data_IF_760085425358
#
_entry.id   IF_760085425358
#
_cell.length_a   1.000
_cell.length_b   1.000
_cell.length_c   1.000
_cell.angle_alpha   90.00
_cell.angle_beta   90.00
_cell.angle_gamma   90.00
#
_symmetry.space_group_name_H-M   'P 1'
#
loop_
_entity.id
_entity.type
_entity.pdbx_description
1 polymer ?
#
# COMPACT_ATOMS: atom_id res chain seq x y z
N UNK A 1 -1.22 -9.35 -7.05
CA UNK A 1 -1.43 -9.33 -5.75
C UNK A 1 -2.65 -10.39 -5.35
N UNK A 2 -3.28 -11.14 -4.55
CA UNK A 2 -4.40 -11.92 -4.13
C UNK A 2 -5.40 -10.90 -3.58
N UNK A 3 -6.91 -11.36 -4.06
CA UNK A 3 -8.13 -10.89 -3.17
C UNK A 3 -8.43 -10.59 -1.40
N UNK A 4 -7.55 -11.04 -1.06
CA UNK A 4 -7.60 -10.87 0.59
C UNK A 4 -6.31 -9.88 0.82
N UNK A 5 -5.37 -9.93 0.20
CA UNK A 5 -3.97 -8.84 0.08
C UNK A 5 -4.80 -7.56 -0.41
N UNK A 6 -5.26 -7.54 -1.54
CA UNK A 6 -5.69 -6.34 -2.10
C UNK A 6 -6.67 -5.35 -1.06
N UNK A 7 -8.01 -6.31 -0.36
CA UNK A 7 -8.56 -6.21 0.50
C UNK A 7 -7.94 -5.61 1.46
N UNK A 8 -6.89 -6.14 2.43
CA UNK A 8 -6.28 -5.62 3.39
C UNK A 8 -5.39 -4.18 2.87
N UNK A 9 -4.87 -4.19 2.22
CA UNK A 9 -4.13 -2.83 1.43
C UNK A 9 -5.25 -1.54 1.51
N UNK A 10 -6.53 -1.95 0.82
CA UNK A 10 -7.20 -0.93 0.70
C UNK A 10 -8.18 -0.94 2.14
N UNK A 11 -8.00 -0.84 3.07
CA UNK A 11 -8.56 -1.22 4.16
C UNK A 11 -7.31 -0.16 5.06
N UNK A 12 -6.16 -0.92 4.89
CA UNK A 12 -5.06 0.08 5.27
C UNK A 12 -5.33 1.89 4.82
N UNK A 13 -5.78 1.71 3.86
CA UNK A 13 -5.72 2.92 3.28
C UNK A 13 -7.15 3.93 4.13
N UNK A 14 -7.99 3.14 3.86
CA UNK A 14 -9.40 3.95 4.37
C UNK A 14 -9.23 4.23 5.78
N UNK A 15 -8.36 3.45 6.34
CA UNK A 15 -7.76 4.16 7.88
C UNK A 15 -6.96 5.34 8.30
N UNK A 16 -6.40 5.95 6.59
CA UNK A 16 -5.21 6.67 6.95
C UNK A 16 -6.33 8.09 6.06
N UNK A 17 -7.49 7.85 5.81
CA UNK A 17 -8.35 8.81 4.83
C UNK A 17 -7.93 8.93 3.64
N UNK A 18 -7.20 7.97 2.82
CA UNK A 18 -6.85 7.59 1.61
C UNK A 18 -8.30 6.98 0.72
N UNK A 19 -8.74 7.17 -0.62
CA UNK A 19 -9.30 6.83 -1.03
C UNK A 19 -8.56 5.12 -2.18
N UNK A 20 -9.00 3.66 -1.90
CA UNK A 20 -8.40 2.80 -2.48
C UNK A 20 -9.58 1.84 -2.54
N UNK A 21 -9.51 0.89 -3.96
CA UNK A 21 -10.52 0.18 -4.14
C UNK A 21 -10.22 -0.75 -4.65
N UNK A 22 -10.43 -1.84 -3.89
CA UNK A 22 -9.15 -3.27 -3.95
C UNK A 22 -10.48 -3.99 -5.36
N UNK A 23 -9.64 -4.30 -6.91
CA UNK A 23 -10.65 -5.23 -7.53
C UNK A 23 -9.39 -5.70 -8.41
N UNK A 24 -10.27 -7.14 -9.08
CA UNK A 24 -9.48 -7.17 -10.21
C UNK A 24 -8.80 -6.58 -10.94
N UNK A 25 -7.58 -7.08 -11.85
CA UNK A 25 -7.12 -6.46 -13.13
C UNK A 25 -7.89 -6.59 -13.85
N UNK A 26 -8.31 -8.11 -14.31
CA UNK A 26 -9.38 -8.49 -15.39
C UNK A 26 -10.45 -8.83 -14.64
N UNK A 27 -12.01 -8.25 -14.98
CA UNK A 27 -12.74 -8.22 -14.71
C UNK A 27 -13.56 -9.20 -14.81
N UNK A 28 -13.26 -9.76 -15.74
CA UNK A 28 -13.70 -11.10 -16.61
C UNK A 28 -12.96 -12.35 -16.06
N UNK A 29 -11.61 -12.06 -15.31
CA UNK A 29 -11.33 -13.41 -14.37
C UNK A 29 -10.96 -12.68 -12.67
N UNK A 30 -12.08 -12.71 -12.27
CA UNK A 30 -11.84 -12.18 -10.52
C UNK A 30 -10.99 -13.02 -9.62
N UNK A 31 -10.86 -14.47 -9.96
CA UNK A 31 -9.95 -15.50 -9.50
C UNK A 31 -8.37 -14.84 -9.96
N UNK A 32 -8.40 -13.92 -11.22
CA UNK A 32 -6.72 -13.36 -11.33
C UNK A 32 -6.23 -12.43 -10.03
N UNK A 33 -5.10 -11.96 -10.91
CA UNK A 33 -4.57 -10.68 -10.32
C UNK A 33 -5.01 -9.50 -9.52
N UNK A 34 -5.41 -9.37 -8.62
CA UNK A 34 -6.05 -8.19 -7.53
C UNK A 34 -5.20 -6.79 -7.61
N UNK A 35 -5.51 -5.53 -7.74
CA UNK A 35 -4.96 -4.76 -7.56
C UNK A 35 -6.11 -3.61 -7.11
N UNK A 36 -4.92 -2.59 -6.60
CA UNK A 36 -5.50 -1.18 -5.56
C UNK A 36 -5.53 -0.30 -7.09
N UNK A 37 -7.10 0.40 -6.82
CA UNK A 37 -7.11 1.45 -7.49
C UNK A 37 -7.41 2.70 -7.06
N UNK A 38 -7.34 3.73 -7.25
CA UNK A 38 -7.59 4.82 -6.62
C UNK A 38 -9.25 5.48 -6.97
N UNK A 39 -10.26 4.59 -7.82
CA UNK A 39 -11.49 4.71 -7.67
C UNK A 39 -11.85 3.59 -8.37
N UNK A 40 -13.55 3.12 -8.41
CA UNK A 40 -14.37 2.19 -8.58
C UNK A 40 -14.67 2.12 -10.14
N UNK A 41 -14.53 2.99 -10.85
CA UNK A 41 -14.82 3.45 -12.40
C UNK A 41 -13.73 2.67 -13.34
N UNK A 42 -13.85 1.19 -13.81
CA UNK A 42 -12.70 0.64 -14.59
C UNK A 42 -12.10 1.25 -15.70
N UNK A 43 -12.50 2.49 -16.35
CA UNK A 43 -11.98 3.18 -17.54
C UNK A 43 -11.67 4.22 -17.05
N UNK A 44 -11.70 4.90 -16.21
CA UNK A 44 -11.12 5.76 -15.49
C UNK A 44 -10.00 5.69 -14.55
N UNK A 45 -10.45 4.57 -14.16
CA UNK A 45 -9.03 4.30 -12.48
C UNK A 45 -7.90 4.32 -12.55
N UNK A 46 -6.82 4.43 -11.75
CA UNK A 46 -5.81 4.91 -12.00
C UNK A 46 -5.43 3.66 -11.12
N UNK A 47 -4.37 2.66 -11.81
CA UNK A 47 -3.69 1.93 -10.63
C UNK A 47 -2.70 2.44 -9.80
N UNK A 48 -2.90 2.69 -8.10
CA UNK A 48 -2.21 2.80 -7.01
C UNK A 48 -1.74 1.70 -6.26
N UNK A 49 -1.58 0.78 -6.92
CA UNK A 49 -0.79 -0.26 -6.18
C UNK A 49 0.51 -0.05 -5.14
N UNK A 50 1.18 0.67 -5.83
CA UNK A 50 2.64 0.58 -5.42
C UNK A 50 2.68 1.97 -4.48
N UNK A 51 2.07 3.04 -5.03
CA UNK A 51 1.56 4.05 -3.71
C UNK A 51 0.85 3.42 -2.76
N UNK A 52 -0.39 2.64 -3.15
CA UNK A 52 -1.21 2.19 -1.94
C UNK A 52 -0.19 1.20 -0.72
N UNK A 53 1.01 0.84 -1.81
CA UNK A 53 1.86 -0.12 -0.63
C UNK A 53 2.42 0.00 0.50
N UNK A 54 3.27 1.82 -0.47
CA UNK A 54 4.12 2.47 0.01
C UNK A 54 3.27 3.30 1.25
N UNK A 55 2.27 3.56 1.40
CA UNK A 55 1.17 4.40 1.98
C UNK A 55 0.91 3.04 3.57
N UNK A 56 0.69 1.76 2.87
CA UNK A 56 0.05 0.98 4.05
C UNK A 56 1.47 0.61 4.46
N UNK A 57 2.73 0.45 4.60
CA UNK A 57 4.32 -0.05 4.78
C UNK A 57 4.99 0.78 5.77
N UNK A 58 4.52 2.33 5.84
CA UNK A 58 5.07 3.05 6.55
C UNK A 58 6.04 3.15 7.95
N UNK A 59 7.00 2.40 7.48
CA UNK A 59 8.29 2.38 7.64
C UNK A 59 8.85 2.85 6.76
N UNK A 60 9.43 4.32 7.17
CA UNK A 60 10.57 5.19 6.81
C UNK A 60 12.03 3.87 6.47
N UNK A 61 11.06 4.15 4.44
CA UNK A 61 12.53 3.31 4.01
C UNK A 61 14.18 4.37 4.61
N UNK A 62 14.56 3.18 5.11
CA UNK A 62 16.23 4.15 5.86
C UNK A 62 16.68 4.77 4.67
N UNK A 63 16.31 6.25 5.02
CA UNK A 63 17.43 7.22 5.44
C UNK A 63 18.37 6.56 5.62
N UNK A 64 19.48 7.24 5.11
CA UNK A 64 20.82 6.50 4.43
C UNK A 64 21.68 6.56 5.94
N UNK A 65 22.82 6.08 6.29
CA UNK A 65 23.51 5.88 6.97
C UNK A 65 23.44 6.40 8.67
N UNK A 66 22.41 5.40 9.80
CA UNK A 66 22.17 5.80 10.71
C UNK A 66 23.19 6.91 11.46
N UNK A 67 22.09 8.36 11.31
CA UNK A 67 23.21 9.11 12.58
C UNK A 67 23.11 8.51 13.70
N UNK A 68 24.51 8.88 14.53
CA UNK A 68 24.82 8.00 15.67
C UNK A 68 23.74 8.72 16.78
N UNK A 69 23.49 7.23 17.68
CA UNK A 69 23.32 6.99 19.35
C UNK A 69 24.43 6.98 19.67
N UNK A 70 25.37 7.79 20.56
CA UNK A 70 26.54 7.80 21.66
C UNK A 70 26.07 7.65 22.67
N UNK A 71 25.66 6.46 23.33
CA UNK A 71 24.89 6.16 24.53
C UNK A 71 26.48 6.52 25.40
N UNK A 72 26.65 7.26 26.24
CA UNK A 72 27.83 7.56 27.20
C UNK A 72 27.43 6.49 28.22
N UNK A 73 28.44 5.37 28.35
CA UNK A 73 28.92 4.50 29.58
C UNK A 73 29.68 5.56 30.65
N UNK A 74 28.67 5.89 31.32
CA UNK A 74 29.75 6.36 32.53
C UNK A 74 29.72 4.75 33.55
N UNK A 75 30.46 4.33 34.71
CA UNK A 75 30.88 5.28 35.67
C UNK A 75 32.42 5.31 35.84
#
# INVERSE_FOLDING_TARGET
MGEDEAEQVASALRRRGLRGVAAPQDPDHPEGEWRVYDGTDPVTRRDITDEARAATTGVPGKTGPTRGFVLPSAP
#
